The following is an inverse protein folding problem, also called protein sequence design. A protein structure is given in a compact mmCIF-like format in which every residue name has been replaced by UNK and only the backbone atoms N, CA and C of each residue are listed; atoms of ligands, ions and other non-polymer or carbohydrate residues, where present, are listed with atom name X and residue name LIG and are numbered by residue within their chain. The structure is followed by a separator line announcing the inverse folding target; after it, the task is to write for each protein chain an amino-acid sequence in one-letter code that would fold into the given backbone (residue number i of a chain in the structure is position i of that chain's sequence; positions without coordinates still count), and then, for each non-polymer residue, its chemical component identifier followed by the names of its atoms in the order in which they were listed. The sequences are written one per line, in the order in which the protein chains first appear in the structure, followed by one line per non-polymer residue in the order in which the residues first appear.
data_IF_629761761087
#
_entry.id   IF_629761761087
#
_cell.length_a   1.000
_cell.length_b   1.000
_cell.length_c   1.000
_cell.angle_alpha   90.00
_cell.angle_beta   90.00
_cell.angle_gamma   90.00
#
_symmetry.space_group_name_H-M   'P 1'
#
loop_
_entity.id
_entity.type
_entity.pdbx_description
1 polymer ?
#
# COMPACT_ATOMS: atom_id res chain seq x y z
N UNK A 1 -0.74 -42.89 30.70
CA UNK A 1 -2.09 -42.13 30.72
C UNK A 1 -2.64 -43.16 29.46
N UNK A 2 -3.67 -44.11 29.33
CA UNK A 2 -4.08 -44.71 28.07
C UNK A 2 -5.50 -43.88 27.79
N UNK A 3 -5.05 -43.04 27.53
CA UNK A 3 -6.43 -42.09 26.62
C UNK A 3 -6.29 -42.28 25.68
N UNK A 4 -7.31 -43.02 24.47
CA UNK A 4 -7.46 -43.25 23.26
C UNK A 4 -8.09 -41.74 22.45
N UNK A 5 -7.39 -41.46 21.49
CA UNK A 5 -8.17 -40.07 20.84
C UNK A 5 -7.91 -40.69 19.69
N UNK A 6 -8.72 -39.54 18.49
CA UNK A 6 -8.94 -39.98 17.32
C UNK A 6 -8.54 -38.54 16.66
N UNK A 7 -7.31 -38.61 15.83
CA UNK A 7 -6.96 -37.15 14.70
C UNK A 7 -7.75 -37.53 14.07
N UNK A 8 -8.27 -36.07 13.54
CA UNK A 8 -9.29 -36.07 12.01
C UNK A 8 -7.87 -34.87 11.92
N UNK A 9 -7.35 -35.31 10.69
CA UNK A 9 -6.81 -34.62 9.41
C UNK A 9 -7.43 -33.80 8.33
N UNK A 10 -7.69 -32.82 8.08
CA UNK A 10 -8.04 -32.07 6.95
C UNK A 10 -7.25 -31.07 6.27
N UNK A 11 -7.38 -31.46 5.00
CA UNK A 11 -6.85 -30.15 3.79
C UNK A 11 -7.70 -29.36 3.97
N UNK A 12 -6.93 -27.60 3.75
CA UNK A 12 -7.95 -26.57 3.54
C UNK A 12 -8.34 -26.57 2.39
N UNK A 13 -9.64 -26.20 2.29
CA UNK A 13 -10.34 -26.07 0.76
C UNK A 13 -9.93 -24.57 -0.11
N UNK A 14 -9.66 -24.61 -1.18
CA UNK A 14 -9.62 -23.68 -1.86
C UNK A 14 -11.09 -23.05 -2.04
N UNK A 15 -11.90 -23.67 -2.03
CA UNK A 15 -13.53 -22.51 -1.91
C UNK A 15 -13.77 -22.40 -0.26
N UNK A 16 -14.66 -21.05 -0.54
CA UNK A 16 -14.90 -21.13 0.57
C UNK A 16 -16.12 -21.92 1.17
N UNK A 17 -16.43 -22.16 1.97
CA UNK A 17 -17.50 -23.36 2.59
C UNK A 17 -18.10 -22.71 3.30
N UNK A 18 -19.40 -22.23 3.38
CA UNK A 18 -20.58 -21.96 4.58
C UNK A 18 -21.16 -23.20 5.45
N UNK A 19 -21.31 -22.84 6.39
CA UNK A 19 -22.83 -23.38 7.49
C UNK A 19 -23.63 -22.60 7.63
N UNK A 20 -24.96 -23.46 7.29
CA UNK A 20 -26.03 -22.69 7.35
C UNK A 20 -26.34 -21.30 6.55
N UNK A 21 -25.12 -21.02 5.51
CA UNK A 21 -25.32 -19.78 4.69
C UNK A 21 -24.20 -18.73 5.55
N UNK A 22 -23.36 -18.93 6.72
CA UNK A 22 -22.58 -18.32 7.60
C UNK A 22 -20.76 -18.89 7.45
N UNK A 23 -20.29 -17.82 7.54
CA UNK A 23 -18.43 -18.19 7.54
C UNK A 23 -18.02 -17.95 8.77
N UNK A 24 -17.41 -18.77 9.15
CA UNK A 24 -16.98 -19.11 10.44
C UNK A 24 -14.87 -19.47 10.44
N UNK A 25 -14.08 -18.53 11.35
CA UNK A 25 -13.01 -18.37 11.40
C UNK A 25 -12.92 -19.13 12.89
N UNK A 26 -11.47 -19.83 12.91
CA UNK A 26 -11.01 -20.21 14.27
C UNK A 26 -10.13 -19.56 14.23
N UNK A 27 -9.85 -18.97 15.77
CA UNK A 27 -8.37 -18.42 16.30
C UNK A 27 -8.40 -19.10 17.96
N UNK A 28 -7.20 -20.00 17.85
CA UNK A 28 -7.20 -20.85 18.86
C UNK A 28 -8.06 -21.22 19.15
N UNK A 29 -8.90 -21.34 20.81
CA UNK A 29 -9.72 -22.23 21.10
C UNK A 29 -10.94 -21.70 20.74
N UNK A 30 -11.48 -20.69 19.81
CA UNK A 30 -12.77 -19.62 19.45
C UNK A 30 -13.05 -20.00 18.06
N UNK A 31 -14.53 -20.00 17.83
CA UNK A 31 -15.02 -20.46 15.71
C UNK A 31 -15.49 -18.47 16.52
N UNK A 32 -15.77 -17.70 15.47
CA UNK A 32 -16.12 -16.56 15.18
C UNK A 32 -16.58 -16.48 14.20
N UNK A 33 -17.72 -16.16 13.98
CA UNK A 33 -18.73 -15.86 12.67
C UNK A 33 -18.19 -14.39 12.15
N UNK A 34 -17.80 -14.72 10.34
CA UNK A 34 -17.12 -13.48 9.90
C UNK A 34 -18.13 -13.04 9.05
N UNK A 35 -18.21 -10.87 9.44
CA UNK A 35 -19.58 -10.86 9.00
C UNK A 35 -18.45 -9.44 8.26
N UNK A 36 -19.35 -8.42 7.70
CA UNK A 36 -18.80 -7.41 7.18
C UNK A 36 -17.71 -7.21 6.18
N UNK A 37 -16.70 -6.04 6.37
CA UNK A 37 -15.47 -6.29 6.04
C UNK A 37 -14.63 -7.80 6.38
N UNK A 38 -14.83 -8.20 7.46
CA UNK A 38 -13.93 -9.79 7.11
C UNK A 38 -14.50 -10.74 6.21
N UNK A 39 -16.11 -10.36 6.35
CA UNK A 39 -16.59 -11.82 5.04
C UNK A 39 -15.47 -11.56 3.78
N UNK A 40 -16.30 -10.16 3.53
CA UNK A 40 -15.84 -9.59 2.10
C UNK A 40 -14.18 -10.09 1.79
N UNK A 41 -13.06 -9.86 3.00
CA UNK A 41 -11.68 -9.99 2.42
C UNK A 41 -11.83 -11.31 3.12
N UNK A 42 -12.07 -12.14 3.16
CA UNK A 42 -12.26 -13.86 3.52
C UNK A 42 -12.89 -14.53 2.40
N UNK A 43 -13.77 -14.04 1.41
CA UNK A 43 -14.14 -14.24 0.49
C UNK A 43 -13.35 -14.06 -1.11
N UNK A 44 -13.01 -12.84 -1.07
CA UNK A 44 -12.10 -12.26 -2.14
C UNK A 44 -10.82 -12.84 -1.99
N UNK A 45 -10.13 -13.28 -0.56
CA UNK A 45 -8.93 -13.81 -0.92
C UNK A 45 -9.59 -15.66 -1.19
N UNK A 46 -10.61 -16.38 -1.20
CA UNK A 46 -10.56 -17.31 -1.43
C UNK A 46 -10.92 -17.51 -2.88
N UNK A 47 -11.19 -16.58 -3.26
CA UNK A 47 -11.48 -16.31 -4.88
C UNK A 47 -9.85 -15.58 -5.72
N UNK A 48 -8.85 -15.47 -4.94
CA UNK A 48 -7.92 -14.84 -5.20
C UNK A 48 -7.87 -13.50 -5.98
N UNK A 49 -9.42 -12.95 -6.02
CA UNK A 49 -8.98 -11.29 -5.83
C UNK A 49 -8.51 -10.93 -4.70
N UNK A 50 -7.85 -10.00 -4.76
CA UNK A 50 -6.94 -8.80 -4.20
C UNK A 50 -7.50 -7.61 -4.61
N UNK A 51 -8.00 -6.60 -4.00
CA UNK A 51 -8.53 -5.37 -3.28
C UNK A 51 -8.19 -3.96 -4.58
N UNK A 52 -6.87 -4.51 -5.33
CA UNK A 52 -6.53 -3.46 -6.44
C UNK A 52 -7.03 -4.51 -7.66
N UNK A 53 -7.46 -5.54 -7.96
CA UNK A 53 -7.94 -6.03 -9.02
C UNK A 53 -9.14 -6.61 -9.34
N UNK A 54 -10.35 -5.56 -7.96
CA UNK A 54 -11.67 -5.37 -8.08
C UNK A 54 -11.67 -3.85 -8.97
N UNK A 55 -12.71 -4.74 -10.10
CA UNK A 55 -13.39 -3.23 -10.88
C UNK A 55 -13.87 -2.11 -9.84
N UNK A 56 -13.64 -0.85 -10.39
CA UNK A 56 -14.31 0.57 -9.87
C UNK A 56 -15.15 0.78 -10.81
N UNK A 57 -16.46 0.86 -11.16
CA UNK A 57 -17.48 1.15 -11.66
C UNK A 57 -17.88 2.78 -11.69
N UNK A 58 -17.30 3.33 -11.43
CA UNK A 58 -17.66 4.79 -11.49
C UNK A 58 -16.62 5.36 -12.26
N UNK A 59 -15.58 4.49 -12.10
CA UNK A 59 -14.28 5.14 -13.02
C UNK A 59 -13.92 5.12 -14.54
N UNK A 60 -13.61 6.08 -15.14
CA UNK A 60 -13.49 6.52 -16.28
C UNK A 60 -12.37 6.68 -17.35
N UNK A 61 -12.02 6.57 -18.12
CA UNK A 61 -10.82 6.98 -19.31
C UNK A 61 -10.34 8.51 -18.86
N UNK A 62 -11.52 9.38 -18.60
CA UNK A 62 -11.50 10.74 -18.50
C UNK A 62 -10.81 11.19 -17.09
N UNK A 63 -10.69 10.03 -16.27
CA UNK A 63 -10.45 10.72 -14.93
C UNK A 63 -9.20 10.77 -14.70
N UNK A 64 -8.21 9.69 -15.48
CA UNK A 64 -6.93 9.66 -15.53
C UNK A 64 -6.39 10.90 -15.83
N UNK A 65 -4.99 11.02 -14.94
CA UNK A 65 -3.92 12.17 -14.43
C UNK A 65 -2.93 12.04 -16.05
N UNK A 66 -2.92 11.99 -16.91
CA UNK A 66 -2.52 12.30 -18.09
C UNK A 66 -0.70 12.88 -17.45
N UNK A 67 -0.56 13.59 -16.80
CA UNK A 67 0.63 14.19 -15.78
C UNK A 67 1.37 12.68 -15.45
N UNK A 68 0.39 12.16 -14.31
CA UNK A 68 0.88 10.91 -13.58
C UNK A 68 1.70 10.06 -14.17
N UNK A 69 0.93 9.75 -15.61
CA UNK A 69 1.13 8.63 -16.77
C UNK A 69 2.13 8.71 -17.44
N UNK A 70 2.61 10.36 -18.15
CA UNK A 70 3.90 10.65 -18.64
C UNK A 70 5.26 10.49 -17.50
N UNK A 71 4.59 10.78 -16.41
CA UNK A 71 5.81 10.71 -15.13
C UNK A 71 5.95 9.36 -14.60
N UNK A 72 5.39 8.58 -14.57
CA UNK A 72 5.24 6.73 -14.73
C UNK A 72 5.91 6.12 -15.75
N UNK A 73 5.79 7.00 -17.21
CA UNK A 73 6.54 5.99 -18.38
C UNK A 73 7.94 6.95 -18.26
N UNK A 74 8.56 7.84 -17.52
CA UNK A 74 9.44 8.45 -17.40
C UNK A 74 10.08 7.49 -16.08
N UNK A 75 9.88 7.03 -15.15
CA UNK A 75 10.15 6.47 -14.42
C UNK A 75 10.95 4.75 -14.56
N UNK A 76 9.76 4.18 -15.25
CA UNK A 76 9.34 3.09 -15.58
C UNK A 76 10.49 2.48 -17.23
N UNK A 77 11.30 3.60 -17.66
CA UNK A 77 11.66 3.55 -19.14
C UNK A 77 12.77 2.77 -18.90
N UNK A 78 13.96 2.77 -17.60
CA UNK A 78 15.42 2.29 -17.58
C UNK A 78 14.75 0.71 -17.60
N UNK A 79 13.46 0.70 -16.83
CA UNK A 79 13.26 -1.41 -16.92
C UNK A 79 12.59 -2.05 -17.83
N UNK A 80 11.64 -0.89 -18.61
CA UNK A 80 10.33 -1.28 -19.47
C UNK A 80 10.98 -0.62 -20.94
N UNK A 81 11.83 -0.40 -21.38
CA UNK A 81 12.24 0.43 -22.72
C UNK A 81 10.78 0.89 -23.38
N UNK A 82 10.43 -0.71 -23.55
CA UNK A 82 9.13 0.09 -24.58
C UNK A 82 8.09 0.56 -23.99
N UNK A 83 7.93 0.88 -22.99
CA UNK A 83 6.70 1.84 -22.43
C UNK A 83 6.74 3.17 -22.80
N UNK A 84 8.01 3.73 -22.80
CA UNK A 84 7.98 5.51 -22.95
C UNK A 84 7.85 5.51 -25.02
N UNK A 85 7.29 4.94 -25.84
CA UNK A 85 7.16 4.38 -26.99
C UNK A 85 5.55 4.22 -27.21
N UNK A 86 4.92 4.04 -26.14
CA UNK A 86 3.63 3.74 -25.60
C UNK A 86 2.20 5.24 -25.62
N UNK A 87 2.01 5.62 -26.93
CA UNK A 87 0.96 6.57 -27.01
C UNK A 87 -0.31 6.62 -26.81
N UNK A 88 -0.73 5.42 -26.60
CA UNK A 88 -2.27 5.42 -26.47
C UNK A 88 -2.07 4.83 -24.77
N UNK A 89 -3.26 5.82 -24.13
CA UNK A 89 -3.04 5.69 -22.84
C UNK A 89 -3.40 4.26 -22.42
N UNK A 90 -5.06 4.05 -23.18
CA UNK A 90 -6.01 2.83 -22.85
C UNK A 90 -4.80 1.04 -23.05
N UNK A 91 -4.11 1.42 -24.40
CA UNK A 91 -3.30 0.26 -24.46
C UNK A 91 -2.12 0.11 -23.28
N UNK A 92 -1.56 1.37 -22.97
CA UNK A 92 -0.89 1.38 -21.90
C UNK A 92 -1.65 0.79 -20.42
N UNK A 93 -2.41 0.79 -19.99
CA UNK A 93 -3.74 0.24 -19.13
C UNK A 93 -3.80 -1.07 -19.27
N UNK A 94 -4.17 -1.62 -20.13
CA UNK A 94 -4.18 -2.95 -20.40
C UNK A 94 -2.95 -3.48 -20.40
N UNK A 95 -2.22 -2.91 -20.83
CA UNK A 95 -0.35 -3.95 -20.51
C UNK A 95 -0.21 -3.44 -19.01
N UNK A 96 -0.61 -2.81 -18.44
CA UNK A 96 -0.09 -2.95 -16.79
C UNK A 96 -1.47 -3.65 -16.72
N UNK A 97 -2.43 -4.30 -16.99
CA UNK A 97 -3.60 -5.17 -16.42
C UNK A 97 -4.36 -4.19 -15.50
N UNK A 98 -4.54 -3.10 -15.93
CA UNK A 98 -5.69 -2.51 -14.65
C UNK A 98 -6.48 -2.48 -15.46
N UNK A 99 -7.24 -2.33 -16.75
CA UNK A 99 -7.93 -3.01 -17.61
C UNK A 99 -8.60 -4.32 -17.18
N UNK A 100 -9.87 -4.47 -17.05
CA UNK A 100 -10.97 -6.42 -17.80
C UNK A 100 -12.41 -5.84 -18.32
N UNK A 101 -12.14 -6.08 -19.18
CA UNK A 101 -13.70 -6.36 -19.94
C UNK A 101 -14.38 -4.69 -19.99
N UNK A 102 -12.91 -3.80 -20.71
CA UNK A 102 -13.11 -2.33 -21.12
C UNK A 102 -13.33 -1.63 -19.65
N UNK A 103 -13.06 -2.48 -18.41
CA UNK A 103 -13.73 -1.31 -17.55
C UNK A 103 -12.58 -1.83 -16.13
N UNK A 104 -11.97 -0.42 -15.96
CA UNK A 104 -10.84 0.06 -14.69
C UNK A 104 -10.87 -0.58 -13.70
N UNK A 105 -9.31 -1.79 -12.94
CA UNK A 105 -9.60 -1.84 -11.74
C UNK A 105 -8.97 -0.76 -10.63
N UNK A 106 -9.43 -1.08 -9.39
CA UNK A 106 -9.12 -0.05 -8.55
C UNK A 106 -7.09 0.04 -8.52
N UNK A 107 -6.30 -0.53 -9.21
CA UNK A 107 -5.16 -0.50 -9.19
C UNK A 107 -4.89 1.01 -9.90
N UNK A 108 -5.52 1.24 -11.19
CA UNK A 108 -5.57 2.30 -12.00
C UNK A 108 -5.73 3.74 -11.58
N UNK A 109 -7.37 3.24 -10.55
CA UNK A 109 -7.84 4.81 -9.88
C UNK A 109 -6.60 5.11 -8.64
N UNK A 110 -5.84 4.35 -8.10
CA UNK A 110 -5.24 4.96 -6.87
C UNK A 110 -3.45 5.12 -7.71
N UNK A 111 -3.35 4.65 -8.58
CA UNK A 111 -1.71 4.89 -9.23
C UNK A 111 -2.28 6.21 -10.53
N UNK A 112 -3.39 6.44 -10.70
CA UNK A 112 -3.52 7.27 -12.03
C UNK A 112 -4.76 8.23 -12.43
N UNK A 113 -5.25 8.17 -11.28
CA UNK A 113 -6.53 8.94 -11.24
C UNK A 113 -6.31 10.22 -10.24
N UNK A 114 -7.27 11.51 -11.19
CA UNK A 114 -7.29 12.63 -10.99
C UNK A 114 -7.48 13.19 -9.25
N UNK A 115 -8.37 12.14 -8.99
CA UNK A 115 -9.52 12.69 -7.80
C UNK A 115 -9.32 11.05 -6.85
N UNK A 116 -8.84 10.79 -6.34
CA UNK A 116 -8.43 9.29 -5.85
C UNK A 116 -9.74 9.16 -4.75
N UNK A 117 -9.37 10.47 -3.94
CA UNK A 117 -10.35 10.19 -2.42
C UNK A 117 -11.76 10.19 -3.03
N UNK A 118 -12.14 10.14 -4.18
CA UNK A 118 -13.46 10.28 -4.28
C UNK A 118 -14.02 8.94 -4.45
N UNK A 119 -13.43 7.93 -4.84
CA UNK A 119 -13.23 6.88 -4.70
C UNK A 119 -12.43 6.15 -3.47
N UNK A 120 -11.64 6.43 -3.38
CA UNK A 120 -11.06 5.59 -2.01
C UNK A 120 -10.25 6.63 -1.08
N UNK A 121 -11.45 7.42 -0.43
CA UNK A 121 -10.95 8.16 0.78
C UNK A 121 -9.73 8.17 2.00
N UNK A 122 -9.56 6.95 2.42
CA UNK A 122 -8.14 6.60 2.66
C UNK A 122 -7.05 6.45 1.91
N UNK A 123 -6.89 6.33 0.79
CA UNK A 123 -5.76 6.17 0.69
C UNK A 123 -5.30 7.63 -0.09
N UNK A 124 -4.69 8.05 1.19
CA UNK A 124 -3.67 9.52 1.35
C UNK A 124 -2.74 8.68 3.07
N UNK A 125 -1.99 10.00 3.04
CA UNK A 125 -0.93 9.83 3.50
C UNK A 125 -0.88 10.69 4.72
N UNK A 126 -0.92 10.72 6.01
CA UNK A 126 -0.97 11.70 7.05
C UNK A 126 0.45 12.08 7.48
N UNK A 127 0.77 12.77 7.59
CA UNK A 127 2.47 13.52 8.22
C UNK A 127 2.01 13.79 10.09
N UNK A 128 2.82 13.85 10.54
CA UNK A 128 2.65 14.72 12.05
C UNK A 128 4.22 14.64 12.72
N UNK A 129 4.33 15.87 13.08
CA UNK A 129 5.22 15.94 13.97
C UNK A 129 4.56 15.91 15.67
N UNK A 130 5.04 14.76 16.49
CA UNK A 130 4.85 14.56 17.75
C UNK A 130 5.66 15.28 18.86
N UNK A 131 5.53 15.71 20.27
CA UNK A 131 6.20 16.05 20.72
C UNK A 131 6.10 14.57 21.78
N UNK A 132 4.93 14.14 21.97
CA UNK A 132 5.17 12.86 22.85
C UNK A 132 3.72 11.89 22.15
N UNK A 133 3.52 10.75 22.63
CA UNK A 133 3.13 10.00 21.82
C UNK A 133 1.33 10.45 21.77
N UNK A 134 0.74 11.64 22.74
CA UNK A 134 -0.74 11.78 22.39
C UNK A 134 -0.72 13.32 22.25
N UNK A 135 0.53 14.07 21.51
CA UNK A 135 0.82 15.68 21.72
C UNK A 135 1.62 15.84 20.09
N UNK A 136 0.67 16.58 19.24
CA UNK A 136 0.98 16.89 17.76
C UNK A 136 1.13 18.18 17.62
N UNK A 137 2.17 18.75 17.29
CA UNK A 137 2.60 19.71 17.02
C UNK A 137 2.19 20.57 15.94
N UNK A 138 2.08 19.51 14.41
CA UNK A 138 1.54 20.01 13.33
C UNK A 138 1.43 18.75 12.64
N UNK A 139 0.23 18.84 11.37
CA UNK A 139 -0.07 18.00 10.86
C UNK A 139 -0.11 17.96 9.34
N UNK A 140 0.27 17.58 8.30
CA UNK A 140 -0.16 17.71 7.17
C UNK A 140 -0.47 16.68 5.96
N UNK A 141 -1.52 16.62 5.66
CA UNK A 141 -1.99 15.51 4.92
C UNK A 141 -1.72 15.14 3.36
N UNK A 142 -1.38 14.38 3.14
CA UNK A 142 -0.82 14.30 1.20
C UNK A 142 -1.57 13.20 0.43
N UNK A 143 -2.97 13.98 -0.46
CA UNK A 143 -3.62 13.35 -1.29
C UNK A 143 -3.25 13.61 -2.58
N UNK A 144 -4.21 12.89 -3.48
CA UNK A 144 -3.39 12.67 -4.85
C UNK A 144 -3.17 10.99 -5.00
N UNK A 145 -2.68 10.41 -6.55
CA UNK A 145 -2.66 9.35 -6.38
C UNK A 145 -1.30 8.78 -5.98
N UNK A 146 -0.88 7.80 -6.19
CA UNK A 146 0.18 7.08 -5.45
C UNK A 146 1.50 7.87 -5.95
N UNK A 147 1.45 7.93 -6.97
CA UNK A 147 2.86 8.13 -7.32
C UNK A 147 2.83 9.85 -7.12
N UNK A 148 1.86 10.77 -6.92
CA UNK A 148 1.84 12.30 -6.40
C UNK A 148 2.40 12.00 -4.85
N UNK A 149 1.83 11.09 -4.32
CA UNK A 149 1.70 11.56 -3.08
C UNK A 149 3.15 10.85 -2.40
N UNK A 150 4.24 9.69 -3.57
CA UNK A 150 5.23 9.57 -2.86
C UNK A 150 6.34 10.55 -3.50
N UNK A 151 5.69 11.35 -4.65
CA UNK A 151 7.07 12.77 -4.69
C UNK A 151 6.28 13.94 -3.24
N UNK A 152 4.86 14.34 -3.05
CA UNK A 152 5.33 15.00 -2.46
C UNK A 152 5.31 14.88 -0.86
N UNK A 153 5.18 13.33 -0.34
CA UNK A 153 5.13 13.14 1.11
C UNK A 153 7.04 13.18 1.49
N UNK A 154 7.33 12.81 0.30
CA UNK A 154 9.19 12.88 0.15
C UNK A 154 9.42 14.23 0.25
N UNK A 155 8.96 15.27 -0.66
CA UNK A 155 9.20 16.81 -0.56
C UNK A 155 9.17 17.27 0.70
N UNK A 156 7.49 17.06 1.39
CA UNK A 156 7.64 17.32 2.65
C UNK A 156 8.18 17.00 3.85
N UNK A 157 8.73 16.08 3.78
CA UNK A 157 9.57 15.36 4.75
C UNK A 157 10.98 15.86 4.55
N UNK A 158 11.22 16.27 3.50
CA UNK A 158 12.99 16.93 3.38
C UNK A 158 12.75 18.38 4.02
N UNK A 159 11.31 19.22 3.44
CA UNK A 159 11.44 20.56 3.31
C UNK A 159 10.67 20.98 4.53
N UNK A 160 9.89 20.46 5.11
CA UNK A 160 9.25 20.68 6.66
C UNK A 160 9.50 20.04 7.76
N UNK A 161 9.92 19.14 7.81
CA UNK A 161 10.08 17.93 9.03
C UNK A 161 11.78 17.20 9.34
N UNK A 162 12.19 17.15 8.03
CA UNK A 162 13.66 16.46 8.54
C UNK A 162 14.80 17.70 8.37
N UNK A 163 15.47 18.62 9.51
CA UNK A 163 16.02 19.48 9.07
C UNK A 163 17.45 19.29 8.34
N UNK A 164 17.99 19.74 7.37
CA UNK A 164 19.46 19.14 6.75
C UNK A 164 20.50 19.20 7.91
N UNK A 165 21.50 18.72 8.29
CA UNK A 165 22.65 19.00 8.76
C UNK A 165 23.20 20.09 7.99
N UNK A 166 23.80 21.41 7.94
CA UNK A 166 25.04 21.92 7.13
C UNK A 166 26.04 21.84 7.69
N UNK A 167 26.98 20.58 6.81
CA UNK A 167 28.62 20.64 7.09
C UNK A 167 28.76 21.43 5.72
N UNK A 168 30.04 21.73 5.90
CA UNK A 168 30.96 22.58 4.74
C UNK A 168 32.71 21.47 4.85
N UNK A 169 32.86 21.05 3.25
CA UNK A 169 34.29 20.26 2.99
C UNK A 169 34.83 21.35 1.83
N UNK A 170 35.52 21.96 2.71
CA UNK A 170 35.91 23.13 2.46
C UNK A 170 35.22 24.41 2.26
N UNK A 171 35.19 24.90 0.80
CA UNK A 171 34.61 25.98 0.48
C UNK A 171 32.90 25.68 -0.21
N UNK A 172 32.71 24.06 -0.21
CA UNK A 172 31.52 23.15 -1.00
C UNK A 172 30.52 22.98 0.46
N UNK A 173 29.17 24.11 0.58
CA UNK A 173 27.61 23.40 1.22
C UNK A 173 27.55 21.84 1.44
N UNK A 174 27.46 21.21 2.24
CA UNK A 174 27.18 19.92 2.15
C UNK A 174 25.74 19.94 2.55
N UNK A 175 24.69 19.53 2.26
CA UNK A 175 23.25 18.99 3.38
C UNK A 175 22.97 17.65 3.27
N UNK A 176 23.34 17.47 4.44
CA UNK A 176 23.21 16.01 4.86
C UNK A 176 21.64 15.67 5.57
N UNK A 177 21.18 15.00 4.68
CA UNK A 177 19.71 14.30 5.44
C UNK A 177 19.99 13.57 6.96
N UNK A 178 19.03 13.90 7.71
CA UNK A 178 19.11 12.99 9.57
C UNK A 178 19.16 11.50 8.83
N UNK A 179 18.05 11.17 7.57
CA UNK A 179 17.52 10.12 7.04
C UNK A 179 18.04 10.04 5.76
N UNK A 180 19.10 9.20 4.74
CA UNK A 180 19.08 9.21 3.61
C UNK A 180 17.66 8.56 2.95
N UNK A 181 17.61 9.50 2.18
CA UNK A 181 16.72 9.76 0.85
C UNK A 181 15.74 8.81 0.29
N UNK A 182 17.06 7.80 -0.34
CA UNK A 182 16.54 6.28 -0.64
C UNK A 182 16.09 5.35 0.49
N UNK A 183 16.49 5.38 1.92
CA UNK A 183 16.01 4.96 2.88
C UNK A 183 14.53 5.32 3.37
N UNK A 184 14.12 6.56 2.93
CA UNK A 184 12.91 7.15 3.51
C UNK A 184 12.27 6.66 1.83
N UNK A 185 12.16 6.74 0.88
CA UNK A 185 12.00 6.34 -0.15
C UNK A 185 11.14 5.31 -0.11
N UNK A 186 12.37 3.97 0.27
CA UNK A 186 12.19 2.40 -0.28
C UNK A 186 11.01 2.31 1.28
N UNK A 187 11.32 3.10 2.25
CA UNK A 187 10.34 2.53 3.33
C UNK A 187 8.64 3.20 3.15
N UNK A 188 8.90 4.04 2.38
CA UNK A 188 7.62 4.73 2.23
C UNK A 188 6.75 3.95 0.55
N UNK A 189 7.51 3.17 -0.30
CA UNK A 189 6.92 2.37 -1.11
C UNK A 189 6.74 1.47 -0.73
N UNK A 190 7.28 0.45 0.63
CA UNK A 190 7.07 -0.85 1.06
C UNK A 190 5.57 -0.34 1.65
N UNK A 191 5.32 0.42 2.74
CA UNK A 191 4.56 1.02 3.38
C UNK A 191 3.22 1.28 2.20
N UNK A 192 3.02 1.42 0.57
CA UNK A 192 2.03 1.67 -0.14
C UNK A 192 1.74 0.19 -0.44
N UNK A 193 2.72 -0.46 -1.18
CA UNK A 193 2.96 -1.80 -2.21
C UNK A 193 2.02 -2.62 -0.69
N UNK A 194 2.04 -2.70 0.46
CA UNK A 194 2.15 -3.62 1.63
C UNK A 194 0.88 -3.06 2.44
N UNK A 195 0.15 -2.20 2.14
CA UNK A 195 -1.00 -1.59 2.90
C UNK A 195 -2.30 -2.93 2.58
N UNK A 196 -3.20 -2.86 3.68
CA UNK A 196 -4.39 -3.66 3.63
C UNK A 196 -5.52 -2.46 3.03
N UNK A 197 -5.72 -2.16 1.74
CA UNK A 197 -6.84 -1.51 1.25
C UNK A 197 -8.25 -1.82 1.43
N UNK A 198 -8.85 -3.04 1.85
CA UNK A 198 -9.58 -2.69 2.37
C UNK A 198 -10.25 -2.24 3.50
N UNK A 199 -9.23 -2.00 4.52
CA UNK A 199 -9.80 -1.19 6.19
C UNK A 199 -9.42 0.23 5.95
N UNK A 200 -10.33 1.05 6.45
CA UNK A 200 -10.26 2.62 6.77
C UNK A 200 -9.41 3.50 7.10
N UNK A 201 -7.62 2.46 7.75
CA UNK A 201 -6.79 3.47 7.91
C UNK A 201 -6.43 3.66 6.87
N UNK A 202 -5.58 5.42 7.18
CA UNK A 202 -4.58 6.06 6.64
C UNK A 202 -3.16 5.58 6.69
N UNK A 203 -2.07 5.65 5.52
CA UNK A 203 -0.54 5.60 5.94
C UNK A 203 -0.14 7.07 7.11
N UNK A 204 0.40 6.20 8.33
CA UNK A 204 0.83 7.38 8.87
C UNK A 204 2.63 7.98 9.05
N UNK A 205 2.84 9.08 8.85
CA UNK A 205 4.09 8.99 9.22
C UNK A 205 4.12 10.03 10.72
N UNK A 206 4.59 9.66 11.59
CA UNK A 206 5.17 10.00 13.07
C UNK A 206 6.47 10.30 13.13
N UNK A 207 7.02 11.49 13.40
CA UNK A 207 8.42 12.05 13.33
C UNK A 207 8.42 12.49 14.84
N UNK A 208 9.10 12.17 15.52
CA UNK A 208 9.86 12.68 17.12
C UNK A 208 11.24 13.07 17.01
N UNK A 209 11.27 13.67 17.91
CA UNK A 209 12.70 14.63 18.10
C UNK A 209 14.26 13.20 18.07
N UNK A 210 13.59 12.08 18.48
CA UNK A 210 14.77 11.22 18.50
C UNK A 210 14.20 9.89 17.49
N UNK A 211 13.24 9.54 16.41
CA UNK A 211 12.88 9.21 15.66
C UNK A 211 11.24 9.23 14.41
N UNK A 212 11.74 8.51 13.23
CA UNK A 212 10.82 8.57 12.52
C UNK A 212 9.86 6.99 12.32
N UNK A 213 8.80 7.15 12.14
CA UNK A 213 7.84 6.09 12.58
C UNK A 213 6.80 5.98 10.90
N UNK A 214 6.74 5.28 10.08
CA UNK A 214 6.18 5.14 9.05
C UNK A 214 5.19 4.15 9.59
N UNK A 215 3.71 3.68 9.19
CA UNK A 215 2.94 3.09 9.72
C UNK A 215 1.78 2.62 9.02
N UNK A 216 1.46 1.41 8.53
CA UNK A 216 0.19 1.21 8.35
C UNK A 216 -0.69 0.11 8.17
N UNK A 217 -1.86 -0.41 8.16
CA UNK A 217 -2.33 -1.52 8.43
C UNK A 217 -1.68 -2.49 7.62
N UNK A 218 -1.13 -3.88 7.26
CA UNK A 218 -0.55 -4.58 6.53
C UNK A 218 -1.11 -5.93 7.01
N UNK A 219 -1.29 -6.94 5.98
CA UNK A 219 -1.76 -8.22 6.20
C UNK A 219 -0.20 -8.64 6.10
N UNK A 220 0.01 -9.73 6.96
CA UNK A 220 1.80 -10.78 6.87
C UNK A 220 0.90 -12.05 6.26
N UNK A 221 1.27 -12.10 5.23
CA UNK A 221 1.18 -13.75 4.31
C UNK A 221 2.20 -14.67 4.54
N UNK A 222 2.36 -15.72 4.77
CA UNK A 222 3.17 -16.35 5.31
C UNK A 222 4.81 -16.00 5.82
N UNK A 223 4.55 -14.67 6.80
CA UNK A 223 5.79 -14.29 7.18
C UNK A 223 5.60 -13.77 8.79
N UNK A 224 6.01 -14.22 9.39
CA UNK A 224 5.74 -14.03 11.07
C UNK A 224 6.93 -12.21 11.23
N UNK A 225 6.66 -11.50 12.49
CA UNK A 225 7.37 -10.39 12.98
C UNK A 225 8.67 -10.57 13.41
N UNK A 226 9.45 -11.92 13.49
CA UNK A 226 10.35 -12.36 13.48
C UNK A 226 11.37 -12.30 12.20
N UNK A 227 10.75 -12.79 11.00
CA UNK A 227 11.14 -12.80 9.38
C UNK A 227 11.56 -11.33 9.30
N UNK A 228 10.69 -10.76 9.58
CA UNK A 228 10.77 -8.78 9.04
C UNK A 228 12.15 -8.61 9.98
N UNK A 229 12.84 -8.90 10.78
CA UNK A 229 13.72 -9.03 11.14
C UNK A 229 15.18 -9.16 10.53
N UNK A 230 14.89 -10.08 9.71
CA UNK A 230 16.00 -11.08 8.62
C UNK A 230 16.05 -10.61 7.08
N UNK A 231 17.03 -11.23 6.72
CA UNK A 231 16.94 -11.20 4.81
C UNK A 231 15.35 -12.31 4.86
N UNK A 232 14.47 -11.78 3.95
CA UNK A 232 13.25 -12.23 3.86
C UNK A 232 12.98 -11.99 2.10
N UNK A 233 12.84 -12.96 0.95
CA UNK A 233 12.28 -12.35 -0.09
C UNK A 233 11.15 -11.23 0.22
N UNK A 234 10.51 -10.19 -0.87
CA UNK A 234 9.63 -9.36 -0.81
C UNK A 234 8.85 -10.08 -1.64
N UNK A 235 7.40 -9.86 -0.81
CA UNK A 235 6.10 -10.90 -1.68
C UNK A 235 4.96 -9.81 -1.40
N UNK A 236 5.20 -8.97 -2.24
CA UNK A 236 4.08 -7.46 -2.09
C UNK A 236 2.45 -8.59 -2.60
N UNK A 237 2.13 -7.65 -1.28
CA UNK A 237 0.53 -7.93 -1.28
C UNK A 237 -0.48 -6.97 -1.77
N UNK A 238 -0.53 -6.00 -2.79
CA UNK A 238 -0.93 -5.37 -3.72
C UNK A 238 0.29 -5.66 -5.03
N UNK A 239 -0.22 -6.39 -6.10
CA UNK A 239 0.93 -6.96 -7.34
C UNK A 239 0.52 -5.90 -8.43
N UNK A 240 -0.65 -5.06 -8.24
CA UNK A 240 -0.99 -4.67 -9.25
C UNK A 240 -0.20 -2.98 -9.02
N UNK A 241 -0.20 -2.75 -7.88
CA UNK A 241 0.55 -1.37 -7.22
C UNK A 241 2.01 -1.62 -6.82
#
# INVERSE_FOLDING_TARGET
NGKEYVAIELQPSAMPISVHGKYYVRSGSVTSELQGNQLNMFLSAKMGLTWESMVEEGFTADEIDLETVERFKTLAKDRVPSIEKETDMLVLMERLNLIVGGRFKRAAVVLFGKNVQKYVLQARIKIGKFLSDTEVLTTDIVEGNLIQQVDRTLDILRTKYLLSYISYEGIYRREKLVYPYEALREALLNAIIHREYFVSSEIQIRIYDDKLVIGNEARLQDITIDDLSRSHPSRPYNKLI
#
